data_IF_566016706329
#
_entry.id   IF_566016706329
#
_cell.length_a   1.000
_cell.length_b   1.000
_cell.length_c   1.000
_cell.angle_alpha   90.00
_cell.angle_beta   90.00
_cell.angle_gamma   90.00
#
_symmetry.space_group_name_H-M   'P 1'
#
loop_
_entity.id
_entity.type
_entity.pdbx_description
1 polymer ?
#
# COMPACT_ATOMS: atom_id res chain seq x y z
N UNK A 1 -11.80 8.11 -0.03
CA UNK A 1 -9.80 8.28 -0.13
C UNK A 1 -9.56 7.67 -1.55
N UNK A 2 -9.23 8.16 -2.06
CA UNK A 2 -8.30 8.26 -3.31
C UNK A 2 -7.91 6.76 -3.72
N UNK A 3 -8.27 6.05 -4.44
CA UNK A 3 -7.54 5.47 -5.04
C UNK A 3 -6.25 5.72 -5.83
N UNK A 4 -5.00 4.96 -5.80
CA UNK A 4 -3.81 5.50 -6.16
C UNK A 4 -3.98 4.68 -7.39
N UNK A 5 -4.04 3.51 -7.84
CA UNK A 5 -4.05 2.83 -8.68
C UNK A 5 -5.03 1.46 -8.39
N UNK A 6 -5.08 0.65 -9.49
CA UNK A 6 -5.43 -0.98 -9.67
C UNK A 6 -4.98 -1.37 -10.41
N UNK A 7 -4.60 -2.89 -9.33
CA UNK A 7 -3.84 -3.59 -10.16
C UNK A 7 -4.44 -5.17 -10.32
N UNK A 8 -5.26 -5.74 -11.35
CA UNK A 8 -6.10 -7.07 -11.28
C UNK A 8 -7.15 -6.64 -10.48
N UNK A 9 -7.13 -7.34 -9.46
CA UNK A 9 -8.40 -7.42 -8.43
C UNK A 9 -8.32 -6.36 -7.63
N UNK A 10 -6.84 -5.98 -7.21
CA UNK A 10 -6.42 -5.21 -6.10
C UNK A 10 -6.88 -4.01 -6.20
N UNK A 11 -7.16 -3.23 -5.51
CA UNK A 11 -6.81 -1.76 -4.89
C UNK A 11 -5.90 -1.51 -4.42
N UNK A 12 -4.96 -0.48 -4.72
CA UNK A 12 -4.22 0.33 -3.59
C UNK A 12 -4.90 1.99 -3.41
N UNK A 13 -4.60 2.25 -2.09
CA UNK A 13 -5.13 3.39 -1.79
C UNK A 13 -4.25 3.99 -0.38
N UNK A 14 -4.21 4.98 -0.31
CA UNK A 14 -3.52 5.75 1.42
C UNK A 14 -4.91 6.08 1.58
N UNK A 15 -4.93 5.42 3.20
CA UNK A 15 -5.81 6.16 4.00
C UNK A 15 -4.95 7.38 4.96
N UNK A 16 -6.03 7.94 4.80
CA UNK A 16 -6.13 9.59 5.47
C UNK A 16 -6.46 9.54 6.59
N UNK A 17 -5.95 10.23 8.01
CA UNK A 17 -4.33 10.86 7.71
C UNK A 17 -4.16 9.90 8.99
N UNK A 18 -2.49 9.59 9.03
CA UNK A 18 -1.89 8.93 9.31
C UNK A 18 -0.37 9.40 9.39
N UNK A 19 -0.31 10.90 10.09
CA UNK A 19 0.89 11.59 10.20
C UNK A 19 1.76 11.28 11.20
N UNK A 20 1.65 10.10 11.57
CA UNK A 20 2.75 9.82 13.24
C UNK A 20 3.48 8.62 12.28
N UNK A 21 3.30 7.97 10.88
CA UNK A 21 3.35 6.08 10.77
C UNK A 21 4.32 6.33 9.64
N UNK A 22 5.14 5.52 9.33
CA UNK A 22 6.52 6.21 7.89
C UNK A 22 5.23 5.48 6.70
N UNK A 23 5.70 5.99 5.95
CA UNK A 23 4.91 5.46 4.44
C UNK A 23 4.55 4.42 3.94
N UNK A 24 3.23 3.78 3.74
CA UNK A 24 2.28 2.66 3.69
C UNK A 24 1.39 3.03 2.77
N UNK A 25 1.37 1.86 2.40
CA UNK A 25 -0.09 1.83 1.26
C UNK A 25 -1.06 0.58 1.77
N UNK A 26 -2.59 0.96 1.71
CA UNK A 26 -3.68 -0.28 1.93
C UNK A 26 -3.85 -0.45 0.72
N UNK A 27 -4.42 -1.94 0.68
CA UNK A 27 -4.67 -2.49 -0.74
C UNK A 27 -5.90 -3.58 -0.35
N UNK A 28 -6.96 -3.27 -0.97
CA UNK A 28 -8.12 -3.86 -0.73
C UNK A 28 -8.82 -4.68 -1.62
N UNK A 29 -9.48 -6.13 -1.48
CA UNK A 29 -9.86 -6.89 -2.68
C UNK A 29 -10.92 -7.75 -1.56
N UNK A 30 -12.54 -7.17 -2.23
CA UNK A 30 -13.55 -7.39 -1.91
C UNK A 30 -13.75 -7.10 -0.28
N UNK A 31 -13.57 -8.18 0.66
CA UNK A 31 -13.64 -7.98 1.83
C UNK A 31 -12.09 -7.83 2.61
N UNK A 32 -11.01 -8.28 1.97
CA UNK A 32 -9.80 -8.48 1.88
C UNK A 32 -9.32 -7.00 2.47
N UNK A 33 -8.28 -7.15 3.77
CA UNK A 33 -7.10 -5.36 3.27
C UNK A 33 -5.92 -5.92 3.80
N UNK A 34 -4.86 -5.03 3.24
CA UNK A 34 -4.12 -5.30 3.90
C UNK A 34 -3.16 -3.98 3.64
N UNK A 35 -2.41 -3.88 4.72
CA UNK A 35 -1.24 -2.72 4.24
C UNK A 35 0.55 -3.40 4.60
N UNK A 36 1.10 -2.28 4.05
CA UNK A 36 2.31 -2.70 3.40
C UNK A 36 3.39 -1.02 3.40
N UNK A 37 4.48 -1.93 4.10
CA UNK A 37 5.38 -0.09 4.72
C UNK A 37 6.22 -0.10 3.14
N UNK A 38 6.58 1.50 2.76
CA UNK A 38 6.65 1.73 1.35
C UNK A 38 8.07 1.49 1.32
N UNK A 39 9.15 2.28 2.25
CA UNK A 39 10.35 2.45 2.34
C UNK A 39 11.56 1.16 2.51
N UNK A 40 10.80 0.10 3.02
CA UNK A 40 11.56 -0.86 3.16
C UNK A 40 9.88 -1.97 2.95
N UNK A 41 9.85 -2.58 1.69
CA UNK A 41 8.88 -3.51 1.31
C UNK A 41 8.12 -4.22 2.04
N UNK A 42 7.18 -4.27 3.15
CA UNK A 42 7.17 -5.32 3.84
C UNK A 42 5.79 -5.35 4.60
N UNK A 43 4.94 -6.57 4.74
CA UNK A 43 3.76 -6.64 5.27
C UNK A 43 3.71 -6.16 6.92
N UNK A 44 2.52 -4.92 6.83
CA UNK A 44 2.53 -4.56 8.23
C UNK A 44 1.22 -5.07 9.01
N UNK A 45 0.22 -5.37 7.99
CA UNK A 45 -1.11 -6.34 8.63
C UNK A 45 -2.05 -6.55 7.44
N UNK A 46 -2.69 -7.92 7.93
CA UNK A 46 -3.67 -8.40 6.53
C UNK A 46 -4.55 -8.98 7.65
N UNK A 47 -5.66 -8.73 6.63
CA UNK A 47 -6.91 -9.65 7.03
C UNK A 47 -7.66 -10.55 5.88
N UNK A 48 -7.59 -11.54 5.99
CA UNK A 48 -8.45 -12.01 4.91
C UNK A 48 -8.05 -12.52 3.50
N UNK A 49 -6.68 -11.99 3.33
CA UNK A 49 -5.86 -12.49 2.43
C UNK A 49 -4.90 -14.17 2.80
N UNK A 50 -4.59 -14.93 1.82
CA UNK A 50 -4.05 -16.18 1.64
C UNK A 50 -2.59 -15.66 1.49
N UNK A 51 -1.48 -16.41 1.94
CA UNK A 51 -0.14 -16.17 1.47
C UNK A 51 0.05 -16.30 -0.26
N UNK A 52 -0.63 -16.97 -0.88
CA UNK A 52 -0.21 -16.31 -1.95
C UNK A 52 -0.47 -15.36 -2.82
N UNK A 53 -1.74 -15.23 -2.50
CA UNK A 53 -2.47 -13.40 -3.05
C UNK A 53 -1.04 -12.83 -2.02
N UNK A 54 -0.78 -12.75 -0.71
CA UNK A 54 0.51 -11.68 -0.06
C UNK A 54 1.06 -11.78 -0.86
N UNK A 55 2.28 -12.61 -1.44
CA UNK A 55 2.90 -12.95 -2.19
C UNK A 55 2.83 -11.86 -3.54
N UNK A 56 1.78 -11.92 -4.12
CA UNK A 56 1.53 -11.63 -5.40
C UNK A 56 1.39 -9.59 -5.37
N UNK A 57 1.04 -9.42 -4.07
CA UNK A 57 0.74 -8.16 -3.40
C UNK A 57 2.13 -7.75 -3.01
N UNK A 58 2.86 -8.13 -2.47
CA UNK A 58 4.16 -8.00 -2.24
C UNK A 58 4.64 -7.66 -3.28
N UNK A 59 4.86 -8.84 -4.39
CA UNK A 59 5.20 -8.02 -5.74
C UNK A 59 5.22 -6.99 -6.51
N UNK A 60 3.89 -6.98 -6.50
CA UNK A 60 3.36 -5.50 -6.99
C UNK A 60 3.77 -4.07 -6.75
N UNK A 61 3.65 -4.18 -4.95
CA UNK A 61 4.33 -3.21 -4.33
C UNK A 61 5.88 -3.03 -4.29
N UNK A 62 6.87 -3.84 -4.70
CA UNK A 62 8.04 -3.58 -5.28
C UNK A 62 8.14 -3.15 -6.02
N UNK A 63 7.98 -3.51 -7.08
CA UNK A 63 7.49 -3.10 -8.59
C UNK A 63 7.21 -1.61 -8.81
N UNK A 64 6.18 -1.36 -7.60
CA UNK A 64 5.97 -0.09 -7.68
C UNK A 64 6.33 0.86 -6.96
N UNK A 65 7.43 0.06 -5.89
CA UNK A 65 7.50 1.45 -4.35
C UNK A 65 8.13 2.65 -4.64
N UNK A 66 8.80 3.13 -5.93
CA UNK A 66 9.41 4.30 -6.51
C UNK A 66 8.14 5.30 -6.45
N UNK A 67 7.13 4.31 -7.17
CA UNK A 67 6.23 5.35 -7.71
C UNK A 67 5.15 5.62 -6.81
N UNK A 68 4.73 4.58 -5.62
CA UNK A 68 4.00 4.77 -4.18
C UNK A 68 4.37 5.92 -2.96
N UNK A 69 6.02 5.89 -3.29
CA UNK A 69 6.85 6.85 -2.27
C UNK A 69 6.28 8.10 -2.99
N UNK A 70 6.73 8.21 -4.24
CA UNK A 70 6.35 9.46 -4.96
C UNK A 70 4.94 10.12 -4.85
N UNK A 71 4.17 9.68 -5.08
CA UNK A 71 2.74 9.22 -4.77
C UNK A 71 2.83 9.80 -3.47
N UNK A 72 3.18 9.36 -2.24
CA UNK A 72 2.98 9.53 -1.06
C UNK A 72 3.24 11.33 0.06
N UNK A 73 4.72 11.13 -0.63
CA UNK A 73 5.46 12.58 -1.00
C UNK A 73 4.55 13.54 -1.10
N UNK A 74 3.91 13.75 -2.33
CA UNK A 74 3.09 14.15 -3.22
C UNK A 74 1.54 14.74 -2.53
N UNK A 75 0.91 13.83 -1.81
CA UNK A 75 -0.15 13.74 -0.54
C UNK A 75 0.07 14.03 0.10
N UNK A 76 0.85 13.88 1.03
CA UNK A 76 1.26 14.15 2.58
C UNK A 76 2.10 15.31 2.76
N UNK A 77 2.84 15.49 1.86
CA UNK A 77 3.67 16.27 1.84
C UNK A 77 5.73 15.51 2.06
N UNK A 78 6.70 16.46 1.86
CA UNK A 78 7.78 15.50 2.06
C UNK A 78 8.35 15.28 3.23
N UNK A 79 8.24 13.96 4.00
CA UNK A 79 8.54 13.62 5.63
C UNK A 79 10.14 13.83 5.28
N UNK A 80 10.65 14.67 6.06
CA UNK A 80 12.02 14.40 7.14
C UNK A 80 11.89 14.21 8.53
#
# INVERSE_FOLDING_TARGET
>A
MPTIFRDGPYRFYFYSPEPNEPPHVHVDRDSCSAKFWLRQVALARSVGFNVTELGEITRIVRIRQAALQGAWNGYFGDQR
#
